data_IF_466107586282
#
_entry.id   IF_466107586282
#
_cell.length_a   1.000
_cell.length_b   1.000
_cell.length_c   1.000
_cell.angle_alpha   90.00
_cell.angle_beta   90.00
_cell.angle_gamma   90.00
#
_symmetry.space_group_name_H-M   'P 1'
#
loop_
_entity.id
_entity.type
_entity.pdbx_description
1 polymer ?
#
# COMPACT_ATOMS: atom_id res chain seq x y z
N UNK A 1 46.11 69.08 -6.99
CA UNK A 1 44.73 68.84 -7.89
C UNK A 1 44.89 66.89 -7.88
N UNK A 2 43.32 66.75 -7.55
CA UNK A 2 43.04 65.05 -6.57
C UNK A 2 41.95 65.02 -7.58
N UNK A 3 42.83 63.75 -8.75
CA UNK A 3 41.88 63.01 -9.44
C UNK A 3 41.22 62.20 -8.56
N UNK A 4 39.82 62.23 -8.53
CA UNK A 4 38.99 61.01 -7.71
C UNK A 4 38.87 59.87 -9.37
N UNK A 5 39.62 58.89 -8.99
CA UNK A 5 38.65 57.51 -10.22
C UNK A 5 37.80 56.96 -9.36
N UNK A 6 36.74 57.17 -10.33
CA UNK A 6 35.30 56.46 -10.12
C UNK A 6 35.22 55.11 -10.54
N UNK A 7 35.61 54.13 -10.03
CA UNK A 7 35.51 52.94 -10.15
C UNK A 7 33.88 52.42 -10.01
N UNK A 8 33.39 51.92 -11.37
CA UNK A 8 32.38 52.00 -12.19
C UNK A 8 32.26 50.05 -11.62
N UNK A 9 31.63 49.30 -10.08
CA UNK A 9 31.55 47.86 -10.28
C UNK A 9 30.31 47.65 -11.29
N UNK A 10 30.60 47.06 -12.47
CA UNK A 10 29.68 46.39 -12.87
C UNK A 10 29.13 44.46 -11.80
N UNK A 11 28.09 45.06 -11.51
CA UNK A 11 27.57 43.44 -10.81
C UNK A 11 26.75 42.94 -12.28
N UNK A 12 27.29 41.58 -12.57
CA UNK A 12 26.82 40.80 -13.41
C UNK A 12 26.01 39.51 -12.49
N UNK A 13 24.27 40.11 -12.65
CA UNK A 13 23.90 39.59 -11.76
C UNK A 13 23.02 38.25 -12.51
N UNK A 14 24.34 36.95 -12.43
CA UNK A 14 24.39 35.51 -13.24
C UNK A 14 22.86 34.99 -12.64
N UNK A 15 21.58 35.52 -13.22
CA UNK A 15 20.24 34.39 -13.15
C UNK A 15 20.42 32.97 -13.33
N UNK A 16 20.80 32.00 -12.19
CA UNK A 16 20.95 30.76 -12.27
C UNK A 16 19.45 30.23 -12.55
N UNK A 17 18.81 29.91 -14.08
CA UNK A 17 17.46 29.09 -13.99
C UNK A 17 18.38 27.66 -13.60
N UNK A 18 17.25 27.65 -12.51
CA UNK A 18 17.02 26.45 -11.92
C UNK A 18 16.14 25.78 -12.31
N UNK A 19 15.67 24.74 -13.17
CA UNK A 19 15.45 23.55 -14.23
C UNK A 19 14.97 22.94 -13.37
N UNK A 20 13.93 23.06 -12.41
CA UNK A 20 13.08 22.14 -11.62
C UNK A 20 12.78 21.04 -12.66
N UNK A 21 13.39 20.01 -12.74
CA UNK A 21 12.95 18.53 -13.37
C UNK A 21 12.25 17.87 -12.17
N UNK A 22 10.59 18.45 -12.40
CA UNK A 22 9.83 17.89 -11.43
C UNK A 22 9.34 16.44 -12.05
N UNK A 23 10.89 15.39 -11.47
CA UNK A 23 10.50 13.69 -11.34
C UNK A 23 9.65 13.33 -10.21
N UNK A 24 8.08 13.58 -10.68
CA UNK A 24 7.16 12.73 -9.94
C UNK A 24 8.07 11.75 -9.20
N UNK A 25 8.48 11.80 -7.99
CA UNK A 25 8.65 10.87 -7.00
C UNK A 25 7.62 10.00 -6.89
N UNK A 26 8.17 8.67 -7.64
CA UNK A 26 7.76 7.78 -6.96
C UNK A 26 7.18 7.11 -5.71
N UNK A 27 6.11 7.10 -5.04
CA UNK A 27 6.31 6.37 -3.54
C UNK A 27 6.98 5.42 -3.01
N UNK A 28 7.76 5.07 -2.54
CA UNK A 28 7.85 3.70 -2.44
C UNK A 28 7.14 2.31 -1.73
N UNK A 29 6.28 1.94 -2.39
CA UNK A 29 5.46 0.83 -1.81
C UNK A 29 6.22 0.73 -0.51
N UNK A 30 5.63 0.17 0.50
CA UNK A 30 6.01 0.00 2.07
C UNK A 30 4.89 -1.64 1.94
N UNK A 31 5.83 -2.61 2.13
CA UNK A 31 5.35 -3.53 2.31
C UNK A 31 5.82 -4.57 3.79
N UNK A 32 5.16 -4.48 4.58
CA UNK A 32 5.24 -5.13 6.12
C UNK A 32 4.65 -6.05 6.22
N UNK A 33 5.22 -7.28 7.17
CA UNK A 33 4.27 -8.99 7.30
C UNK A 33 3.98 -8.13 8.77
N UNK A 34 2.71 -8.20 8.92
CA UNK A 34 2.30 -8.34 10.34
C UNK A 34 1.75 -9.80 11.17
N UNK A 35 1.80 -10.11 11.93
CA UNK A 35 1.43 -11.38 12.73
C UNK A 35 -0.38 -11.01 12.92
N UNK A 36 -0.83 -12.48 13.33
CA UNK A 36 -2.30 -11.69 14.05
C UNK A 36 -2.85 -11.01 14.54
N UNK A 37 -2.30 -10.76 15.87
CA UNK A 37 -2.59 -10.11 17.13
C UNK A 37 -2.42 -8.60 16.22
N UNK A 38 -1.01 -7.92 15.55
CA UNK A 38 -0.96 -6.80 15.30
C UNK A 38 -1.86 -6.56 14.23
N UNK A 39 -2.54 -7.09 13.14
CA UNK A 39 -3.43 -7.16 12.48
C UNK A 39 -4.86 -6.85 12.78
N UNK A 40 -5.02 -7.44 13.81
CA UNK A 40 -6.35 -7.45 14.88
C UNK A 40 -6.57 -5.80 15.33
N UNK A 41 -5.51 -5.48 15.83
CA UNK A 41 -5.13 -4.10 16.39
C UNK A 41 -5.11 -3.17 15.19
N UNK A 42 -4.61 -3.32 13.89
CA UNK A 42 -4.90 -2.32 12.67
C UNK A 42 -6.27 -2.05 12.22
N UNK A 43 -6.55 -3.10 12.53
CA UNK A 43 -8.15 -3.44 12.29
C UNK A 43 -9.53 -2.45 12.97
N UNK A 44 -9.00 -2.44 14.30
CA UNK A 44 -9.21 -1.93 15.48
C UNK A 44 -9.21 -0.57 15.41
N UNK A 45 -7.55 -0.07 15.16
CA UNK A 45 -7.36 1.34 14.81
C UNK A 45 -7.53 2.08 13.80
N UNK A 46 -8.18 1.23 12.61
CA UNK A 46 -9.14 1.84 11.22
C UNK A 46 -10.23 1.48 11.07
N UNK A 47 -10.92 1.25 12.66
CA UNK A 47 -12.60 0.54 12.16
C UNK A 47 -13.50 2.00 11.48
N UNK A 48 -13.17 2.78 11.16
CA UNK A 48 -14.17 3.79 10.73
C UNK A 48 -13.27 4.83 9.47
N UNK A 49 -11.94 3.93 9.29
CA UNK A 49 -10.83 4.66 8.07
C UNK A 49 -11.81 4.18 6.95
N UNK A 50 -12.25 5.32 5.70
CA UNK A 50 -12.40 4.82 4.58
C UNK A 50 -11.29 4.51 3.96
N UNK A 51 -10.07 4.97 4.38
CA UNK A 51 -8.25 4.67 3.73
C UNK A 51 -7.76 3.28 4.15
N UNK A 52 -8.49 2.46 4.91
CA UNK A 52 -8.28 1.30 5.15
C UNK A 52 -8.99 -0.10 4.93
N UNK A 53 -8.09 -1.06 4.42
CA UNK A 53 -8.76 -1.53 3.55
C UNK A 53 -8.47 -2.99 3.54
N UNK A 54 -9.45 -4.06 4.08
CA UNK A 54 -8.74 -5.89 4.16
C UNK A 54 -9.32 -5.97 3.00
N UNK A 55 -8.38 -6.85 2.40
CA UNK A 55 -8.77 -7.72 1.06
C UNK A 55 -8.36 -9.00 1.12
N UNK A 56 -9.24 -9.78 0.52
CA UNK A 56 -8.97 -11.34 1.17
C UNK A 56 -8.51 -11.69 -0.56
N UNK A 57 -7.70 -12.58 -0.93
CA UNK A 57 -7.29 -12.75 -2.02
C UNK A 57 -7.63 -14.77 -2.69
N UNK A 58 -8.37 -15.31 -1.62
CA UNK A 58 -8.77 -16.50 -1.81
C UNK A 58 -9.68 -16.52 -3.01
N UNK A 59 -10.43 -17.25 -3.01
CA UNK A 59 -10.75 -17.90 -4.02
C UNK A 59 -12.64 -17.40 -3.73
N UNK A 60 -13.44 -17.53 -4.34
CA UNK A 60 -15.13 -16.99 -3.66
C UNK A 60 -15.66 -18.07 -2.83
N UNK A 61 -15.37 -19.08 -2.81
CA UNK A 61 -15.80 -20.20 -2.00
C UNK A 61 -15.45 -20.31 -0.77
N UNK A 62 -13.77 -19.90 -0.38
CA UNK A 62 -12.78 -19.37 0.78
C UNK A 62 -13.66 -18.68 1.13
N UNK A 63 -14.07 -17.62 0.51
CA UNK A 63 -14.49 -16.06 1.03
C UNK A 63 -15.88 -16.29 2.03
N UNK A 64 -16.59 -17.05 1.24
CA UNK A 64 -17.73 -16.96 1.76
C UNK A 64 -18.03 -18.40 2.24
N UNK A 65 -17.22 -18.96 2.70
CA UNK A 65 -17.07 -19.97 4.42
C UNK A 65 -16.54 -19.27 4.68
N UNK A 66 -15.85 -18.40 5.20
CA UNK A 66 -15.33 -17.62 6.13
C UNK A 66 -14.58 -16.89 6.10
N UNK A 67 -14.03 -15.39 6.25
CA UNK A 67 -13.37 -14.03 6.13
C UNK A 67 -13.51 -13.40 7.41
N UNK A 68 -12.19 -12.67 7.59
CA UNK A 68 -12.46 -11.55 8.26
C UNK A 68 -13.32 -10.02 7.82
N UNK A 69 -13.77 -10.12 8.80
CA UNK A 69 -15.26 -8.69 8.79
C UNK A 69 -14.91 -7.48 7.91
N UNK A 70 -15.58 -7.44 7.07
CA UNK A 70 -15.23 -5.96 6.01
C UNK A 70 -14.35 -6.26 5.09
N UNK A 71 -13.95 -7.22 4.78
CA UNK A 71 -13.00 -7.52 4.23
C UNK A 71 -13.47 -7.91 2.41
N UNK A 72 -12.99 -7.02 1.35
CA UNK A 72 -13.39 -7.32 0.02
C UNK A 72 -12.70 -8.46 -0.57
N UNK A 73 -12.98 -8.95 -1.51
CA UNK A 73 -12.30 -10.37 -2.00
C UNK A 73 -12.12 -9.87 -3.54
N UNK A 74 -10.90 -10.61 -3.73
CA UNK A 74 -10.13 -10.41 -5.15
C UNK A 74 -9.43 -11.99 -5.37
N UNK A 75 -9.78 -12.49 -6.10
CA UNK A 75 -9.12 -13.85 -6.14
C UNK A 75 -8.00 -13.91 -7.13
N UNK A 76 -6.95 -14.75 -6.27
CA UNK A 76 -5.26 -14.93 -6.64
C UNK A 76 -5.54 -15.38 -7.99
N UNK A 77 -6.38 -16.21 -8.23
CA UNK A 77 -6.39 -17.63 -9.38
C UNK A 77 -6.87 -17.04 -10.39
N UNK A 78 -7.87 -15.91 -10.22
CA UNK A 78 -8.95 -15.42 -11.37
C UNK A 78 -7.74 -14.91 -12.83
N UNK A 79 -7.35 -15.10 -13.93
CA UNK A 79 -6.78 -14.26 -15.03
C UNK A 79 -6.19 -13.27 -15.13
N UNK A 80 -7.92 -12.25 -14.43
CA UNK A 80 -7.37 -11.32 -14.81
C UNK A 80 -7.03 -10.07 -13.31
N UNK A 81 -6.24 -10.92 -12.39
CA UNK A 81 -6.01 -10.64 -10.93
C UNK A 81 -5.40 -9.49 -10.85
N UNK A 82 -4.51 -9.21 -11.64
CA UNK A 82 -3.71 -8.08 -11.49
C UNK A 82 -4.24 -6.49 -12.24
N UNK A 83 -5.39 -6.94 -13.01
CA UNK A 83 -6.20 -5.60 -13.86
C UNK A 83 -7.40 -5.35 -12.41
N UNK A 84 -7.81 -6.52 -11.82
CA UNK A 84 -8.85 -6.06 -10.61
C UNK A 84 -7.87 -5.36 -9.34
N UNK A 85 -6.79 -5.75 -9.21
CA UNK A 85 -5.91 -4.84 -7.89
C UNK A 85 -5.64 -3.49 -8.55
N UNK A 86 -5.70 -3.58 -10.08
CA UNK A 86 -4.81 -1.99 -10.63
C UNK A 86 -5.79 -1.02 -10.31
N UNK A 87 -7.09 -1.35 -10.60
CA UNK A 87 -8.19 -0.88 -10.28
C UNK A 87 -8.50 -0.25 -8.75
N UNK A 88 -7.94 -0.90 -7.77
CA UNK A 88 -8.17 -0.27 -6.36
C UNK A 88 -7.45 0.83 -6.13
N UNK A 89 -8.08 1.75 -5.52
CA UNK A 89 -7.05 2.95 -5.07
C UNK A 89 -5.98 2.81 -4.81
N UNK A 90 -4.63 3.56 -4.89
CA UNK A 90 -3.29 3.29 -4.86
C UNK A 90 -2.79 3.62 -3.48
N UNK A 91 -3.53 4.65 -3.20
CA UNK A 91 -3.12 5.59 -1.62
C UNK A 91 -3.51 5.45 -0.47
N UNK A 92 -4.16 3.99 -0.43
CA UNK A 92 -5.32 3.33 0.89
C UNK A 92 -3.92 2.97 1.37
N UNK A 93 -4.28 2.54 2.57
CA UNK A 93 -3.59 1.73 3.79
C UNK A 93 -4.37 0.08 3.13
N UNK A 94 -3.72 -1.09 2.69
CA UNK A 94 -4.09 -2.70 2.87
C UNK A 94 -3.62 -3.62 3.35
N UNK A 95 -4.72 -4.15 3.99
CA UNK A 95 -4.08 -5.51 5.14
C UNK A 95 -5.10 -6.58 4.11
N UNK A 96 -4.12 -7.33 3.48
CA UNK A 96 -3.89 -8.42 2.43
C UNK A 96 -3.58 -9.61 3.10
N UNK A 97 -4.72 -10.76 2.63
CA UNK A 97 -4.26 -11.69 3.20
C UNK A 97 -4.57 -13.41 2.69
N UNK A 98 -4.37 -14.56 2.20
CA UNK A 98 -4.37 -15.42 2.08
C UNK A 98 -4.84 -17.02 3.18
N UNK A 99 -4.83 -17.82 2.29
CA UNK A 99 -5.31 -19.14 3.60
C UNK A 99 -3.93 -18.99 4.74
N UNK A 100 -2.86 -19.60 3.69
CA UNK A 100 -1.61 -19.95 4.82
C UNK A 100 -0.18 -19.11 4.25
N UNK A 101 -0.47 -17.91 3.44
CA UNK A 101 0.38 -16.77 3.21
C UNK A 101 1.62 -17.18 2.09
N UNK A 102 0.96 -17.98 1.31
CA UNK A 102 1.59 -18.20 -0.27
C UNK A 102 1.00 -17.77 -0.96
N UNK A 103 -0.38 -17.55 -0.89
CA UNK A 103 -0.87 -16.37 -2.32
C UNK A 103 -0.56 -14.79 -2.23
N UNK A 104 -1.00 -14.74 -0.61
CA UNK A 104 -0.14 -13.29 -0.54
C UNK A 104 1.23 -12.74 -0.48
N UNK A 105 1.92 -13.80 -0.42
CA UNK A 105 3.54 -13.77 -0.54
C UNK A 105 3.82 -13.23 -2.04
N UNK A 106 3.58 -14.63 -3.36
CA UNK A 106 3.92 -14.23 -4.52
C UNK A 106 3.07 -13.19 -5.30
N UNK A 107 1.66 -12.36 -4.72
CA UNK A 107 1.24 -11.03 -4.94
C UNK A 107 1.89 -9.77 -4.23
N UNK A 108 2.64 -9.98 -3.29
CA UNK A 108 3.74 -8.84 -2.81
C UNK A 108 4.31 -8.02 -3.99
N UNK A 109 5.15 -8.51 -4.70
CA UNK A 109 5.76 -8.01 -5.92
C UNK A 109 4.54 -7.30 -6.72
N UNK A 110 3.33 -7.97 -7.06
CA UNK A 110 2.32 -7.18 -7.57
C UNK A 110 2.03 -5.79 -7.15
N UNK A 111 1.48 -5.66 -5.85
CA UNK A 111 1.16 -4.55 -5.09
C UNK A 111 2.61 -3.50 -5.54
N UNK A 112 3.84 -4.13 -5.36
CA UNK A 112 4.64 -2.84 -5.18
C UNK A 112 4.90 -2.58 -6.88
N UNK A 113 5.20 -3.22 -8.13
CA UNK A 113 4.65 -3.09 -9.22
C UNK A 113 3.81 -1.83 -9.76
N UNK A 114 2.24 -2.07 -9.25
CA UNK A 114 1.36 -1.47 -9.25
C UNK A 114 1.33 0.16 -8.69
N UNK A 115 2.10 0.06 -7.55
CA UNK A 115 2.43 1.26 -7.22
C UNK A 115 1.52 1.68 -5.65
N UNK A 116 1.12 0.80 -5.44
CA UNK A 116 0.42 0.58 -3.70
C UNK A 116 1.02 1.22 -2.71
N UNK A 117 0.69 2.39 -2.16
CA UNK A 117 1.40 3.15 -0.94
C UNK A 117 1.87 2.19 0.16
N UNK A 118 0.92 1.80 0.56
CA UNK A 118 1.01 0.52 1.81
C UNK A 118 0.20 -0.31 2.18
N UNK A 119 0.93 -1.52 2.46
CA UNK A 119 0.30 -3.10 2.34
C UNK A 119 0.88 -3.70 3.60
N UNK A 120 0.12 -4.16 4.10
CA UNK A 120 0.49 -5.31 5.32
C UNK A 120 0.03 -6.89 4.84
N UNK A 121 0.48 -7.50 5.02
CA UNK A 121 0.45 -8.87 4.75
C UNK A 121 0.19 -9.82 5.94
N UNK A 122 -1.28 -9.88 6.25
CA UNK A 122 -0.84 -11.05 7.52
C UNK A 122 0.05 -12.31 7.04
N UNK A 123 0.65 -13.00 8.22
CA UNK A 123 1.54 -13.59 8.26
C UNK A 123 0.70 -14.78 8.79
N UNK A 124 0.95 -16.58 7.82
CA UNK A 124 0.26 -17.34 7.61
C UNK A 124 -0.99 -17.31 7.48
N UNK A 125 -1.65 -16.01 7.11
CA UNK A 125 -3.21 -16.06 6.48
C UNK A 125 -3.87 -16.34 7.25
N UNK A 126 -5.57 -16.54 6.88
CA UNK A 126 -6.39 -16.76 7.46
C UNK A 126 -5.89 -17.83 8.87
N UNK A 127 -5.18 -18.82 8.44
CA UNK A 127 -5.31 -19.90 9.41
C UNK A 127 -4.60 -19.43 10.97
N UNK A 128 -3.46 -18.21 10.48
CA UNK A 128 -3.08 -17.75 11.34
C UNK A 128 -4.10 -17.01 12.77
N UNK A 129 -4.67 -16.21 11.61
CA UNK A 129 -5.93 -15.49 12.38
C UNK A 129 -6.77 -16.13 13.62
N UNK A 130 -7.37 -17.64 12.79
CA UNK A 130 -8.23 -18.08 13.19
C UNK A 130 -8.03 -18.95 14.52
N UNK A 131 -6.53 -19.37 14.47
CA UNK A 131 -5.83 -20.15 15.58
C UNK A 131 -5.50 -19.34 16.67
N UNK A 132 -5.29 -17.77 16.20
CA UNK A 132 -5.35 -17.28 17.41
C UNK A 132 -6.82 -16.39 18.33
N UNK A 133 -7.59 -17.37 17.46
CA UNK A 133 -9.09 -17.26 18.43
C UNK A 133 -10.28 -15.87 17.80
N UNK A 134 -9.55 -15.01 16.41
CA UNK A 134 -9.89 -14.03 16.29
C UNK A 134 -11.47 -14.28 15.42
N UNK A 135 -12.51 -13.71 15.70
CA UNK A 135 -13.88 -13.37 14.89
C UNK A 135 -13.66 -14.08 12.95
N UNK A 136 -14.30 -14.73 12.78
CA UNK A 136 -14.54 -14.54 11.15
C UNK A 136 -16.39 -14.35 10.64
N UNK A 137 -16.54 -14.16 10.02
CA UNK A 137 -17.83 -13.98 9.54
C UNK A 137 -18.20 -14.44 8.34
N UNK A 138 -19.42 -15.35 7.75
CA UNK A 138 -19.52 -15.80 6.65
C UNK A 138 -20.59 -15.26 5.66
N UNK A 139 -20.73 -15.99 4.52
CA UNK A 139 -21.49 -15.11 3.62
C UNK A 139 -20.64 -14.00 2.90
N UNK A 140 -21.80 -13.35 2.04
CA UNK A 140 -21.21 -11.83 0.95
C UNK A 140 -20.99 -10.72 1.77
#
# INVERSE_FOLDING_TARGET
MKRKSLVVLFAMAVLALVAGCGGASKTETRIQQVGPAEAYQLIQQHRDDPDFVILDIRTPQEFVAGHIQGAINVDFYAPDFKQQLDQLPKDKTYLVYCNSGNRSGQAMPIFRELGFREVYELKDGIQSWYQAGYPLVSGQ
#
